data_IF_232068456101
#
_entry.id   IF_232068456101
#
_cell.length_a   1.000
_cell.length_b   1.000
_cell.length_c   1.000
_cell.angle_alpha   90.00
_cell.angle_beta   90.00
_cell.angle_gamma   90.00
#
_symmetry.space_group_name_H-M   'P 1'
#
loop_
_entity.id
_entity.type
_entity.pdbx_description
1 polymer ?
#
# COMPACT_ATOMS: atom_id res chain seq x y z
N UNK A 1 -11.17 14.42 -1.79
CA UNK A 1 -10.18 15.87 -2.30
C UNK A 1 -8.77 15.99 -2.19
N UNK A 2 -8.49 14.87 -1.56
CA UNK A 2 -6.62 15.19 -1.96
C UNK A 2 -6.36 13.89 -2.88
N UNK A 3 -7.44 13.18 -3.48
CA UNK A 3 -7.25 11.75 -4.23
C UNK A 3 -6.17 11.77 -5.60
N UNK A 4 -6.28 13.65 -6.20
CA UNK A 4 -5.45 13.86 -7.17
C UNK A 4 -3.89 14.24 -7.09
N UNK A 5 -3.93 14.78 -5.91
CA UNK A 5 -2.73 15.10 -5.01
C UNK A 5 -1.38 14.54 -4.56
N UNK A 6 -1.82 13.23 -4.27
CA UNK A 6 -0.75 12.05 -3.56
C UNK A 6 -0.59 11.16 -4.62
N UNK A 7 0.21 11.04 -5.76
CA UNK A 7 0.51 9.64 -6.19
C UNK A 7 1.69 8.96 -5.48
N UNK A 8 1.38 6.94 -5.84
CA UNK A 8 2.53 6.76 -5.46
C UNK A 8 3.66 6.52 -6.20
N UNK A 9 4.73 6.55 -5.25
CA UNK A 9 5.88 6.46 -6.15
C UNK A 9 6.66 7.58 -5.90
N UNK A 10 5.73 8.88 -5.81
CA UNK A 10 6.21 9.94 -5.73
C UNK A 10 6.68 10.66 -4.43
N UNK A 11 7.12 12.13 -4.56
CA UNK A 11 8.30 12.67 -2.94
C UNK A 11 7.23 13.93 -3.30
N UNK A 12 7.21 14.04 -1.63
CA UNK A 12 6.66 15.60 -1.83
C UNK A 12 7.54 16.04 0.09
N UNK A 13 6.81 17.27 0.36
CA UNK A 13 7.24 17.76 1.18
C UNK A 13 5.56 17.92 1.80
N UNK A 14 5.11 17.59 3.11
CA UNK A 14 4.12 17.35 3.86
C UNK A 14 4.19 18.22 5.30
N UNK A 15 3.83 19.65 4.84
CA UNK A 15 3.42 20.48 6.35
C UNK A 15 1.98 20.44 6.80
N UNK A 16 2.43 20.46 8.00
CA UNK A 16 0.87 21.21 8.69
C UNK A 16 0.05 19.76 8.96
N UNK A 17 0.66 18.69 9.00
CA UNK A 17 -0.78 18.05 9.45
C UNK A 17 -0.85 17.94 10.20
N UNK A 18 -1.44 16.77 11.28
CA UNK A 18 -2.49 16.70 12.17
C UNK A 18 -1.96 15.57 12.97
N UNK A 19 -0.77 15.30 13.93
CA UNK A 19 -0.06 13.99 14.26
C UNK A 19 -1.34 13.47 15.23
N UNK A 20 -1.58 12.21 15.42
CA UNK A 20 -2.62 10.94 16.02
C UNK A 20 -1.60 10.14 16.53
N UNK A 21 -2.11 9.28 17.60
CA UNK A 21 -1.99 8.32 17.87
C UNK A 21 -2.60 7.49 17.55
N UNK A 22 -1.97 6.11 16.81
CA UNK A 22 -2.67 4.87 16.11
C UNK A 22 -3.28 4.33 16.72
N UNK A 23 -4.80 3.56 16.86
CA UNK A 23 -5.10 2.63 17.11
C UNK A 23 -4.58 0.98 16.73
N UNK A 24 -4.59 0.76 17.91
CA UNK A 24 -3.93 -1.05 17.84
C UNK A 24 -4.41 -1.73 16.73
N UNK A 25 -5.73 -1.86 16.37
CA UNK A 25 -6.42 -2.49 15.35
C UNK A 25 -6.43 -1.88 13.74
N UNK A 26 -5.51 -0.80 13.80
CA UNK A 26 -5.51 -0.11 12.17
C UNK A 26 -3.97 -0.09 12.50
N UNK A 27 -2.95 -0.67 12.97
CA UNK A 27 -1.51 -0.22 13.04
C UNK A 27 -1.11 -1.54 11.89
N UNK A 28 -0.53 -1.00 10.29
CA UNK A 28 -0.10 -1.72 9.92
C UNK A 28 1.37 -1.56 9.55
N UNK A 29 2.08 -0.55 10.19
CA UNK A 29 3.44 -0.74 10.31
C UNK A 29 4.03 -0.42 12.13
N UNK A 30 5.03 -0.73 12.10
CA UNK A 30 5.84 -0.75 13.55
C UNK A 30 6.14 0.78 13.67
N UNK A 31 4.85 1.52 13.41
CA UNK A 31 4.74 3.27 14.00
C UNK A 31 3.90 3.19 15.05
N UNK A 32 3.55 4.49 15.88
CA UNK A 32 2.57 4.32 16.96
C UNK A 32 1.65 5.56 16.81
N UNK A 33 2.18 6.49 15.87
CA UNK A 33 1.47 7.73 15.31
C UNK A 33 1.20 7.98 14.19
N UNK A 34 -0.19 8.08 13.45
CA UNK A 34 -0.59 8.74 12.25
C UNK A 34 -0.91 10.60 12.12
N UNK A 35 -0.43 10.90 10.27
CA UNK A 35 -0.84 11.99 10.12
C UNK A 35 -2.12 11.53 9.74
N UNK A 36 -2.87 13.03 9.63
CA UNK A 36 -4.09 13.31 9.55
C UNK A 36 -4.08 14.47 8.40
N UNK A 37 -4.41 14.14 6.76
CA UNK A 37 -4.51 14.85 6.35
C UNK A 37 -5.37 16.04 6.29
N UNK A 38 -5.61 17.18 6.43
CA UNK A 38 -6.42 18.21 6.30
C UNK A 38 -6.59 19.53 5.57
N UNK A 39 -7.62 20.18 5.38
CA UNK A 39 -7.38 21.77 4.30
C UNK A 39 -6.10 22.75 4.29
N UNK A 40 -5.74 22.91 5.83
CA UNK A 40 -4.59 23.57 6.08
C UNK A 40 -3.23 22.86 5.33
N UNK A 41 -2.95 21.86 5.44
CA UNK A 41 -1.82 21.00 5.29
C UNK A 41 -1.32 21.26 3.57
N UNK A 42 -0.09 21.19 3.61
CA UNK A 42 0.31 21.96 2.68
C UNK A 42 1.29 20.60 2.31
N UNK A 43 1.11 20.48 0.52
CA UNK A 43 1.56 18.83 0.63
C UNK A 43 2.42 19.88 -1.32
N UNK A 44 3.52 19.78 -1.57
CA UNK A 44 4.57 20.10 -2.84
C UNK A 44 5.42 18.91 -3.07
N UNK A 45 4.74 19.05 -4.37
CA UNK A 45 6.04 17.79 -4.78
C UNK A 45 7.25 18.10 -5.64
N UNK A 46 8.30 17.58 -4.97
CA UNK A 46 9.73 17.48 -5.42
C UNK A 46 10.31 16.32 -6.51
N UNK A 47 11.35 17.00 -7.22
CA UNK A 47 11.53 16.26 -8.20
C UNK A 47 12.66 15.28 -7.85
N UNK A 48 12.94 14.01 -8.32
CA UNK A 48 13.38 12.74 -7.71
C UNK A 48 14.57 12.78 -7.62
N UNK A 49 15.28 13.90 -8.12
CA UNK A 49 16.80 13.64 -8.67
C UNK A 49 17.15 13.85 -6.62
N UNK A 50 16.78 14.48 -5.77
CA UNK A 50 17.03 14.33 -4.23
C UNK A 50 17.31 13.68 -3.95
N UNK A 51 19.07 12.47 -4.09
CA UNK A 51 18.96 11.10 -3.55
C UNK A 51 19.48 11.20 -2.16
N UNK A 52 18.68 12.62 -1.33
CA UNK A 52 18.56 12.19 0.00
C UNK A 52 17.64 11.03 0.82
N UNK A 53 16.52 10.67 0.02
CA UNK A 53 15.72 10.06 0.36
C UNK A 53 15.63 8.67 0.25
N UNK A 54 15.81 8.05 1.57
CA UNK A 54 15.80 6.51 1.07
C UNK A 54 14.53 6.27 0.20
N UNK A 55 15.13 5.18 -0.89
CA UNK A 55 14.30 4.45 -1.98
C UNK A 55 13.82 3.41 -0.96
N UNK A 56 12.21 3.00 -1.15
CA UNK A 56 11.50 2.21 -0.38
C UNK A 56 12.07 0.65 -0.31
N UNK A 57 12.10 0.53 0.45
CA UNK A 57 12.65 -0.98 0.74
C UNK A 57 11.61 -1.70 0.95
N UNK A 58 11.60 -3.10 -0.03
CA UNK A 58 10.38 -4.09 0.06
C UNK A 58 11.26 -5.66 0.39
N UNK A 59 10.54 -5.71 1.25
CA UNK A 59 11.44 -7.65 2.12
C UNK A 59 10.01 -8.58 1.45
N UNK A 60 10.34 -8.84 -0.08
CA UNK A 60 9.65 -10.24 -0.46
C UNK A 60 9.88 -11.13 -0.11
N UNK A 61 8.35 -12.04 -0.28
CA UNK A 61 8.52 -13.43 0.40
C UNK A 61 8.45 -13.81 -0.75
N UNK A 62 9.23 -15.34 -1.34
CA UNK A 62 9.12 -16.32 -2.15
C UNK A 62 7.80 -17.01 -1.98
N UNK A 63 7.34 -17.73 -2.82
CA UNK A 63 5.59 -18.10 -2.73
C UNK A 63 5.89 -19.75 -2.22
N UNK A 64 7.40 -20.29 -2.03
CA UNK A 64 7.47 -21.16 -1.20
C UNK A 64 7.57 -21.29 0.41
N UNK A 65 7.68 -19.96 0.95
CA UNK A 65 7.77 -19.88 2.26
C UNK A 65 6.56 -18.90 2.61
N UNK A 66 5.14 -19.27 1.20
CA UNK A 66 3.83 -18.32 1.96
C UNK A 66 3.58 -19.50 3.06
N UNK A 67 3.22 -20.77 3.15
CA UNK A 67 2.82 -21.54 3.99
C UNK A 67 3.48 -21.26 5.61
N UNK A 68 4.54 -20.18 5.20
CA UNK A 68 4.83 -19.46 7.04
C UNK A 68 4.69 -18.71 7.13
N UNK A 69 3.93 -18.09 6.60
CA UNK A 69 2.49 -16.32 6.76
C UNK A 69 1.72 -17.03 6.85
N UNK A 70 0.55 -18.34 6.56
CA UNK A 70 -1.00 -18.92 6.25
C UNK A 70 -1.61 -18.18 7.79
N UNK A 71 -0.76 -18.44 9.07
CA UNK A 71 -1.37 -17.88 10.41
C UNK A 71 -1.50 -16.81 10.79
N UNK A 72 -1.29 -16.02 10.22
CA UNK A 72 -1.47 -14.30 10.74
C UNK A 72 -1.87 -13.33 9.77
N UNK A 73 -2.85 -12.58 9.84
CA UNK A 73 -3.66 -11.15 9.36
C UNK A 73 -2.25 -10.20 9.15
N UNK A 74 -0.91 -11.07 8.86
CA UNK A 74 0.03 -10.13 8.17
C UNK A 74 0.56 -9.85 7.01
N UNK A 75 0.64 -8.40 6.44
CA UNK A 75 0.77 -8.22 4.98
C UNK A 75 1.97 -8.71 4.60
N UNK A 76 1.76 -9.38 3.45
CA UNK A 76 3.42 -10.07 2.91
C UNK A 76 3.87 -9.01 2.14
N UNK A 77 4.75 -9.03 1.58
CA UNK A 77 5.40 -8.16 -0.01
C UNK A 77 5.31 -9.25 -0.81
N UNK A 78 5.19 -9.28 -1.99
CA UNK A 78 5.65 -10.22 -3.57
C UNK A 78 5.73 -9.77 -4.51
N UNK A 79 6.57 -10.30 -5.38
CA UNK A 79 6.96 -9.78 -7.12
C UNK A 79 6.85 -11.14 -7.34
N UNK A 80 6.29 -10.90 -8.68
CA UNK A 80 6.06 -12.08 -9.29
C UNK A 80 5.64 -11.43 -10.84
N UNK A 81 5.46 -12.44 -11.53
CA UNK A 81 5.29 -12.49 -13.26
C UNK A 81 3.89 -13.11 -13.35
N UNK A 82 2.85 -11.93 -13.71
CA UNK A 82 1.37 -11.86 -14.07
C UNK A 82 1.29 -12.92 -15.57
N UNK A 83 1.26 -14.40 -15.08
CA UNK A 83 0.91 -14.68 -16.47
C UNK A 83 -0.52 -14.94 -16.88
N UNK A 84 -1.56 -14.62 -16.26
CA UNK A 84 -2.67 -14.47 -16.74
C UNK A 84 -3.53 -13.52 -15.85
N UNK A 85 -4.87 -12.58 -16.42
CA UNK A 85 -5.93 -11.82 -15.93
C UNK A 85 -6.98 -12.07 -16.19
N UNK A 86 -7.56 -12.47 -15.39
CA UNK A 86 -9.15 -13.26 -15.66
C UNK A 86 -10.20 -11.76 -16.00
N UNK A 87 -10.92 -12.11 -16.91
CA UNK A 87 -12.37 -10.92 -16.75
C UNK A 87 -12.86 -10.62 -15.31
N UNK A 88 -12.59 -9.10 -15.05
CA UNK A 88 -13.41 -8.67 -13.71
C UNK A 88 -15.05 -8.92 -14.03
N UNK A 89 -15.28 -9.31 -12.81
CA UNK A 89 -16.75 -10.04 -12.35
C UNK A 89 -16.93 -8.69 -11.36
N UNK A 90 -18.42 -8.72 -11.62
CA UNK A 90 -19.56 -8.15 -9.86
C UNK A 90 -19.67 -8.76 -9.55
N UNK A 91 -20.07 -9.05 -7.94
CA UNK A 91 -19.80 -10.06 -7.10
C UNK A 91 -21.03 -9.26 -6.06
N UNK A 92 -22.39 -9.53 -5.50
CA UNK A 92 -23.09 -9.22 -4.53
C UNK A 92 -22.35 -9.65 -3.37
N UNK A 93 -21.28 -8.93 -2.10
CA UNK A 93 -21.24 -9.33 -0.63
C UNK A 93 -22.13 -8.80 -0.21
N UNK A 94 -22.09 -9.10 1.46
CA UNK A 94 -23.03 -8.90 2.52
C UNK A 94 -23.26 -6.81 2.90
N UNK A 95 -22.21 -6.55 1.99
CA UNK A 95 -22.02 -5.42 2.26
C UNK A 95 -21.64 -4.32 0.96
N UNK A 96 -22.39 -4.96 0.21
CA UNK A 96 -22.47 -4.33 -1.36
C UNK A 96 -22.24 -4.78 -2.68
N UNK A 97 -22.21 -4.80 -3.67
CA UNK A 97 -21.53 -4.82 -5.04
C UNK A 97 -20.29 -4.69 -5.01
N UNK A 98 -19.37 -5.21 -5.34
CA UNK A 98 -17.47 -5.32 -5.53
C UNK A 98 -17.06 -6.08 -6.63
N UNK A 99 -16.46 -5.33 -7.66
CA UNK A 99 -15.73 -5.56 -8.91
C UNK A 99 -14.65 -6.42 -8.12
N UNK A 100 -14.50 -7.96 -9.06
CA UNK A 100 -13.11 -8.24 -8.53
C UNK A 100 -12.76 -9.30 -9.35
N UNK A 101 -11.17 -9.39 -9.75
CA UNK A 101 -10.30 -9.39 -10.66
C UNK A 101 -9.46 -11.04 -10.36
N UNK A 102 -9.37 -11.71 -10.75
CA UNK A 102 -8.44 -13.10 -10.41
C UNK A 102 -7.47 -12.49 -11.09
N UNK A 103 -5.92 -12.83 -10.61
CA UNK A 103 -4.53 -12.89 -11.42
C UNK A 103 -3.81 -14.07 -10.76
N UNK A 104 -3.60 -14.67 -12.16
CA UNK A 104 -2.54 -16.21 -11.91
C UNK A 104 -0.92 -15.79 -11.86
N UNK A 105 -0.58 -15.61 -10.85
CA UNK A 105 1.46 -15.31 -10.60
C UNK A 105 1.79 -16.05 -10.29
N UNK A 106 2.83 -16.47 -11.13
CA UNK A 106 4.14 -17.59 -11.21
C UNK A 106 5.68 -16.53 -10.75
N UNK A 107 6.34 -17.21 -9.40
CA UNK A 107 7.57 -16.89 -8.81
C UNK A 107 8.12 -16.48 -9.94
N UNK A 108 9.07 -15.65 -9.55
CA UNK A 108 10.41 -15.11 -10.71
C UNK A 108 11.18 -16.33 -9.48
N UNK A 109 11.82 -17.61 -10.06
CA UNK A 109 12.58 -18.31 -9.51
C UNK A 109 13.59 -17.61 -9.80
#
# INVERSE_FOLDING_TARGET
>A
MFDHLLHITRTYYIHNAIVKPIKPEHQIVDNVYQWTINPTTLIEEISNDDSSLPEPSFSFVPFAEFHKHMDYSRLVNVIAVAIDVCPAQQLQTRNGSSMIQEVILIDQL
#
